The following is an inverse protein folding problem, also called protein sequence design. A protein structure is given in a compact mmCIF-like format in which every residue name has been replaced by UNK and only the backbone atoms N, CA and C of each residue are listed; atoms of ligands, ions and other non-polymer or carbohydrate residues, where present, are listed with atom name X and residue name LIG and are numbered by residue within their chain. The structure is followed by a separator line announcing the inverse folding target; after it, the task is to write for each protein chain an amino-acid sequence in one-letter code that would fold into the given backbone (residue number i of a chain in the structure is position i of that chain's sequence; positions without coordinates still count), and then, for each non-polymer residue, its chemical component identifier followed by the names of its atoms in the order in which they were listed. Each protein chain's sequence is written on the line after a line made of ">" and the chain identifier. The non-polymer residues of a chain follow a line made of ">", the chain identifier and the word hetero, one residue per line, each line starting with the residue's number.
data_IF_133992091452
#
_entry.id   IF_133992091452
#
_cell.length_a   1.000
_cell.length_b   1.000
_cell.length_c   1.000
_cell.angle_alpha   90.00
_cell.angle_beta   90.00
_cell.angle_gamma   90.00
#
_symmetry.space_group_name_H-M   'P 1'
#
loop_
_entity.id
_entity.type
_entity.pdbx_description
1 polymer ?
#
# COMPACT_ATOMS: atom_id res chain seq x y z
N UNK A 1 2.11 3.20 19.48
CA UNK A 1 1.46 3.67 21.01
C UNK A 1 0.61 3.58 21.14
N UNK A 2 -0.72 4.21 20.03
CA UNK A 2 -2.02 4.24 20.11
C UNK A 2 -2.87 3.15 20.14
N UNK A 3 -2.42 2.45 20.03
CA UNK A 3 -3.11 0.73 20.39
C UNK A 3 -2.61 0.56 21.76
N UNK A 4 -1.56 1.04 22.22
CA UNK A 4 -1.18 0.64 23.59
C UNK A 4 -2.56 1.62 24.68
N UNK A 5 -2.74 3.02 24.36
CA UNK A 5 -3.43 3.09 25.30
C UNK A 5 -5.13 3.18 24.84
N UNK A 6 -5.74 2.87 24.62
CA UNK A 6 -6.73 2.06 23.71
C UNK A 6 -7.10 0.73 23.74
N UNK A 7 -6.43 -0.27 24.36
CA UNK A 7 -6.61 -1.42 24.36
C UNK A 7 -5.62 -2.13 25.23
N UNK A 8 -4.33 -1.41 26.00
CA UNK A 8 -3.39 -2.19 26.67
C UNK A 8 -2.59 -3.26 25.54
N UNK A 9 -1.68 -3.96 26.40
CA UNK A 9 -0.88 -4.75 26.12
C UNK A 9 -0.92 -5.69 24.61
N UNK A 10 -2.55 -6.36 25.13
CA UNK A 10 -2.61 -7.49 24.30
C UNK A 10 -3.03 -6.97 22.84
N UNK A 11 -3.95 -5.84 23.01
CA UNK A 11 -4.24 -4.49 21.50
C UNK A 11 -2.73 -4.33 20.99
N UNK A 12 -2.08 -4.04 21.49
CA UNK A 12 -0.99 -3.75 20.82
C UNK A 12 -0.39 -4.78 19.69
N UNK A 13 0.15 -5.81 20.75
CA UNK A 13 0.30 -6.91 19.93
C UNK A 13 -0.51 -7.57 18.84
N UNK A 14 -1.41 -7.85 19.16
CA UNK A 14 -3.03 -8.15 17.75
C UNK A 14 -2.39 -6.78 16.85
N UNK A 15 -2.39 -6.04 17.09
CA UNK A 15 -2.55 -4.53 16.27
C UNK A 15 -0.67 -4.66 15.33
N UNK A 16 0.19 -5.04 15.99
CA UNK A 16 1.17 -4.49 15.35
C UNK A 16 1.66 -5.91 14.38
N UNK A 17 0.95 -6.86 14.83
CA UNK A 17 0.92 -8.29 13.92
C UNK A 17 0.50 -8.14 12.78
N UNK A 18 -0.89 -7.55 12.98
CA UNK A 18 -1.89 -7.48 11.42
C UNK A 18 -1.18 -6.39 10.89
N UNK A 19 -1.00 -4.74 11.23
CA UNK A 19 -0.29 -4.14 10.50
C UNK A 19 0.88 -4.57 9.75
N UNK A 20 2.38 -5.59 10.19
CA UNK A 20 3.02 -6.19 9.69
C UNK A 20 2.63 -6.92 8.70
N UNK A 21 1.14 -7.81 9.26
CA UNK A 21 0.88 -8.14 7.31
C UNK A 21 0.38 -7.24 5.99
N UNK A 22 -0.30 -6.33 6.64
CA UNK A 22 -0.67 -5.62 5.36
C UNK A 22 0.08 -4.79 5.35
N UNK A 23 1.33 -4.35 5.45
CA UNK A 23 2.26 -3.67 5.18
C UNK A 23 3.17 -4.71 4.25
N UNK A 24 3.41 -6.05 4.29
CA UNK A 24 4.43 -6.64 3.76
C UNK A 24 3.71 -7.16 2.33
N UNK A 25 1.59 -7.56 2.33
CA UNK A 25 1.06 -7.54 1.21
C UNK A 25 1.20 -6.50 0.63
N UNK A 26 0.88 -5.24 1.43
CA UNK A 26 0.43 -3.64 0.52
C UNK A 26 1.85 -3.28 -0.03
N UNK A 27 3.27 -3.54 0.28
CA UNK A 27 4.51 -3.34 -0.55
C UNK A 27 4.10 -4.05 -1.63
N UNK A 28 4.14 -5.63 -1.54
CA UNK A 28 4.04 -6.47 -2.83
C UNK A 28 3.19 -5.20 -4.15
N UNK A 29 2.14 -5.11 -3.39
CA UNK A 29 1.08 -4.75 -4.55
C UNK A 29 1.57 -3.28 -4.80
N UNK A 30 2.17 -2.53 -4.15
CA UNK A 30 2.32 -1.57 -4.28
C UNK A 30 3.56 -1.30 -5.73
N UNK A 31 4.39 -2.11 -5.48
CA UNK A 31 5.64 -1.83 -6.43
C UNK A 31 5.64 -2.23 -7.89
N UNK A 32 4.07 -3.20 -8.47
CA UNK A 32 4.46 -2.81 -10.04
C UNK A 32 3.29 -1.93 -10.69
N UNK A 33 3.04 -0.81 -9.33
CA UNK A 33 2.16 0.22 -9.63
C UNK A 33 3.15 1.62 -9.82
N UNK A 34 4.46 1.22 -9.98
CA UNK A 34 5.26 2.76 -9.78
C UNK A 34 5.93 2.45 -10.89
N UNK A 35 5.75 1.59 -12.06
CA UNK A 35 6.55 0.69 -13.00
C UNK A 35 8.33 0.85 -12.80
N UNK A 36 8.33 0.88 -11.73
CA UNK A 36 9.60 0.50 -11.25
C UNK A 36 10.07 -1.03 -10.68
N UNK A 37 9.26 -2.04 -10.96
CA UNK A 37 9.61 -3.12 -10.18
C UNK A 37 10.34 -4.03 -10.73
N UNK A 38 10.93 -4.01 -11.90
CA UNK A 38 12.07 -3.88 -12.70
C UNK A 38 13.44 -3.60 -12.30
N UNK A 39 13.33 -2.38 -11.64
CA UNK A 39 14.68 -1.31 -11.42
C UNK A 39 15.36 -2.15 -9.74
N UNK A 40 14.17 -2.79 -9.25
CA UNK A 40 14.36 -3.39 -7.93
C UNK A 40 14.20 -1.90 -6.85
N UNK A 41 13.64 -1.02 -7.30
CA UNK A 41 13.12 0.37 -5.85
C UNK A 41 12.23 -0.49 -5.11
N UNK A 42 12.80 -0.35 -3.79
CA UNK A 42 11.59 -0.50 -2.80
C UNK A 42 11.04 0.24 -2.46
N UNK A 43 9.58 -0.03 -1.72
CA UNK A 43 8.54 0.85 -1.63
C UNK A 43 8.92 1.17 0.27
N UNK A 44 8.09 2.28 0.33
CA UNK A 44 8.51 2.84 1.56
C UNK A 44 8.14 1.88 3.03
N UNK A 45 7.09 1.33 2.65
CA UNK A 45 6.84 0.15 3.66
C UNK A 45 5.63 0.32 4.90
N UNK A 46 5.49 2.01 5.22
CA UNK A 46 4.77 2.79 5.74
C UNK A 46 3.52 2.29 5.47
N UNK A 47 2.22 2.36 6.58
CA UNK A 47 0.99 1.73 7.03
C UNK A 47 0.02 1.96 6.00
N UNK A 48 0.11 3.57 5.48
CA UNK A 48 -0.81 4.57 4.75
C UNK A 48 0.17 4.32 3.25
N UNK A 49 1.49 4.11 3.22
CA UNK A 49 1.53 3.87 1.83
C UNK A 49 1.88 2.38 1.23
N UNK A 50 1.41 1.61 2.10
CA UNK A 50 1.08 0.16 1.62
C UNK A 50 -0.68 -0.10 2.04
N UNK A 51 -1.23 0.90 2.22
CA UNK A 51 -2.66 0.59 2.00
C UNK A 51 -3.76 1.44 1.24
N UNK A 52 -3.65 3.00 1.21
CA UNK A 52 -4.23 4.11 1.31
C UNK A 52 -3.70 4.72 -0.34
N UNK A 53 -2.33 4.51 -0.44
CA UNK A 53 -1.55 4.93 -1.58
C UNK A 53 -1.61 3.95 -2.56
N UNK A 54 -1.90 2.30 -2.78
CA UNK A 54 -1.71 1.68 -4.22
C UNK A 54 -2.88 1.61 -4.40
N UNK A 55 -4.08 1.66 -3.34
CA UNK A 55 -5.53 1.51 -3.34
C UNK A 55 -5.88 2.67 -4.79
N UNK A 56 -5.43 4.18 -4.41
CA UNK A 56 -5.19 5.36 -4.72
C UNK A 56 -4.45 5.14 -6.43
N UNK A 57 -3.63 4.82 -6.20
CA UNK A 57 -2.70 4.52 -8.09
C UNK A 57 -3.55 3.40 -8.46
N UNK A 58 -3.87 2.66 -8.38
CA UNK A 58 -4.63 1.86 -8.91
C UNK A 58 -6.02 2.37 -9.60
N UNK A 59 -6.81 3.05 -8.46
CA UNK A 59 -7.90 3.75 -8.89
C UNK A 59 -7.86 5.17 -10.61
N UNK A 60 -6.58 5.28 -9.92
CA UNK A 60 -5.81 6.89 -11.28
C UNK A 60 -5.39 5.66 -12.33
N UNK A 61 -5.11 4.64 -12.28
CA UNK A 61 -4.47 3.85 -13.66
C UNK A 61 -5.80 3.50 -14.10
N UNK A 62 -6.79 2.52 -13.27
CA UNK A 62 -8.56 2.94 -14.18
C UNK A 62 -9.43 3.89 -14.32
N UNK A 63 -9.14 5.01 -13.58
CA UNK A 63 -9.79 6.24 -14.85
C UNK A 63 -8.90 6.75 -15.60
N UNK A 64 -7.26 6.45 -15.63
CA UNK A 64 -6.88 7.03 -16.94
C UNK A 64 -7.03 5.94 -17.71
N UNK A 65 -7.11 4.98 -17.94
CA UNK A 65 -7.27 3.94 -19.24
C UNK A 65 -8.77 3.85 -19.50
N UNK A 66 -10.05 4.35 -18.53
CA UNK A 66 -10.92 4.85 -19.16
C UNK A 66 -11.23 5.61 -20.29
N UNK A 67 -10.33 6.59 -19.38
CA UNK A 67 -10.07 8.23 -20.58
C UNK A 67 -8.95 8.08 -21.44
N UNK A 68 -8.71 7.14 -21.54
CA UNK A 68 -7.56 7.01 -22.72
C UNK A 68 -6.60 7.94 -22.55
N UNK A 69 -6.38 7.58 -21.39
CA UNK A 69 -4.96 8.90 -20.70
C UNK A 69 -3.58 8.25 -20.48
N UNK A 70 -2.61 8.53 -21.60
CA UNK A 70 -1.17 8.14 -21.09
C UNK A 70 -0.95 6.83 -21.93
N UNK A 71 0.23 6.28 -21.28
CA UNK A 71 0.93 5.45 -21.62
C UNK A 71 -0.14 3.94 -21.33
N UNK A 72 -1.28 4.13 -21.47
CA UNK A 72 -2.21 3.19 -20.22
C UNK A 72 -3.69 3.07 -21.07
N UNK A 73 -3.67 3.96 -22.21
CA UNK A 73 -4.56 3.40 -23.48
C UNK A 73 -4.86 2.58 -23.91
N UNK A 74 -5.75 1.83 -23.82
CA UNK A 74 -5.69 0.37 -24.69
C UNK A 74 -6.81 0.49 -25.65
#
# INVERSE_FOLDING_TARGET
>A
VLANRMGGYRSVIICTFLLGIIQTFGTVWAIPLTGLAKEGVGWTGIFDWATLWPAICELLKFIASTFHLGPYSI
#
